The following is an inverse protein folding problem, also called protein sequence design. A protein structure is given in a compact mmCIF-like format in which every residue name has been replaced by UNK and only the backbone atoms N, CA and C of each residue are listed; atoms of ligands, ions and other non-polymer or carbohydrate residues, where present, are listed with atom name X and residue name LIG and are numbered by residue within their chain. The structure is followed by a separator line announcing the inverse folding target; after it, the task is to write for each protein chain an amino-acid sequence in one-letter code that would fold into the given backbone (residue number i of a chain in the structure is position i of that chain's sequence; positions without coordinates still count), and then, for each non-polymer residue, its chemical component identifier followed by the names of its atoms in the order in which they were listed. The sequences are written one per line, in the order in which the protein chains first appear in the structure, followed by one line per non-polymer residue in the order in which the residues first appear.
data_IF_175349908268
#
_entry.id   IF_175349908268
#
_cell.length_a   1.000
_cell.length_b   1.000
_cell.length_c   1.000
_cell.angle_alpha   90.00
_cell.angle_beta   90.00
_cell.angle_gamma   90.00
#
_symmetry.space_group_name_H-M   'P 1'
#
loop_
_entity.id
_entity.type
_entity.pdbx_description
1 polymer ?
#
# COMPACT_ATOMS: atom_id res chain seq x y z
N UNK A 1 2.41 -14.99 -70.78
CA UNK A 1 3.59 -16.25 -71.18
C UNK A 1 3.79 -16.06 -69.78
N UNK A 2 3.28 -17.40 -68.70
CA UNK A 2 3.59 -19.02 -68.85
C UNK A 2 5.06 -19.32 -67.77
N UNK A 3 5.24 -19.91 -67.18
CA UNK A 3 4.34 -20.90 -66.10
C UNK A 3 5.79 -21.67 -65.35
N UNK A 4 5.31 -22.10 -64.38
CA UNK A 4 6.03 -22.91 -63.40
C UNK A 4 5.69 -23.54 -61.85
N UNK A 5 4.39 -24.41 -62.01
CA UNK A 5 4.48 -25.19 -60.75
C UNK A 5 4.74 -26.58 -61.75
N UNK A 6 5.03 -26.81 -60.25
CA UNK A 6 5.20 -28.76 -60.42
C UNK A 6 4.68 -29.12 -59.52
N UNK A 7 3.37 -29.92 -59.28
CA UNK A 7 2.91 -30.81 -58.57
C UNK A 7 3.56 -32.31 -58.65
N UNK A 8 3.64 -33.04 -57.75
CA UNK A 8 2.07 -34.49 -57.63
C UNK A 8 3.08 -35.22 -56.19
N UNK A 9 2.45 -35.92 -55.05
CA UNK A 9 1.13 -36.89 -55.41
C UNK A 9 0.77 -37.19 -54.20
N UNK A 10 -0.84 -37.40 -54.13
CA UNK A 10 -1.27 -38.02 -52.87
C UNK A 10 -1.03 -39.89 -52.98
N UNK A 11 -1.20 -40.32 -52.27
CA UNK A 11 -2.07 -41.63 -52.22
C UNK A 11 -2.76 -42.19 -50.21
N UNK A 12 -4.12 -42.28 -50.17
CA UNK A 12 -4.90 -42.74 -48.86
C UNK A 12 -4.90 -44.28 -49.55
N UNK A 13 -5.64 -44.63 -48.13
CA UNK A 13 -6.51 -45.91 -47.58
C UNK A 13 -5.32 -46.95 -47.51
N UNK A 14 -5.78 -47.96 -47.04
CA UNK A 14 -6.49 -48.17 -45.67
C UNK A 14 -6.59 -49.52 -45.05
N UNK A 15 -7.01 -49.71 -43.50
CA UNK A 15 -7.79 -50.53 -42.59
C UNK A 15 -7.60 -52.38 -43.01
N UNK A 16 -7.14 -53.04 -41.34
CA UNK A 16 -7.99 -53.99 -40.80
C UNK A 16 -7.08 -54.67 -40.15
N UNK A 17 -7.39 -55.29 -38.94
CA UNK A 17 -6.46 -56.06 -38.37
C UNK A 17 -6.49 -56.12 -36.27
N UNK A 18 -6.71 -57.05 -35.75
CA UNK A 18 -7.53 -57.03 -34.56
C UNK A 18 -6.56 -56.58 -33.01
N UNK A 19 -7.17 -56.71 -31.63
CA UNK A 19 -6.87 -55.86 -30.63
C UNK A 19 -6.23 -57.37 -29.56
N UNK A 20 -5.36 -56.93 -28.28
CA UNK A 20 -5.20 -58.25 -27.86
C UNK A 20 -6.23 -57.37 -26.51
N UNK A 21 -6.75 -58.81 -25.71
CA UNK A 21 -7.69 -58.22 -24.59
C UNK A 21 -6.41 -58.22 -23.06
N UNK A 22 -7.05 -57.50 -21.96
CA UNK A 22 -6.43 -58.00 -20.98
C UNK A 22 -6.89 -57.03 -19.86
N UNK A 23 -8.27 -57.32 -18.96
CA UNK A 23 -8.92 -56.59 -18.30
C UNK A 23 -8.17 -56.07 -16.99
N UNK A 24 -9.12 -56.07 -15.39
CA UNK A 24 -9.73 -54.62 -15.18
C UNK A 24 -8.96 -53.99 -13.74
N UNK A 25 -8.57 -52.64 -12.95
CA UNK A 25 -9.24 -52.52 -12.09
C UNK A 25 -9.90 -50.75 -12.24
N UNK A 26 -10.60 -50.39 -12.05
CA UNK A 26 -11.79 -50.59 -10.74
C UNK A 26 -11.42 -49.17 -10.01
N UNK A 27 -12.22 -48.18 -10.66
CA UNK A 27 -12.25 -46.75 -9.78
C UNK A 27 -13.83 -46.89 -9.71
N UNK A 28 -14.56 -46.57 -9.18
CA UNK A 28 -16.13 -46.00 -8.57
C UNK A 28 -16.26 -44.27 -8.48
N UNK A 29 -17.49 -43.85 -9.40
CA UNK A 29 -17.79 -42.68 -9.30
C UNK A 29 -18.20 -42.35 -7.59
N UNK A 30 -18.02 -40.85 -7.36
CA UNK A 30 -18.43 -40.58 -6.80
C UNK A 30 -20.19 -40.06 -6.12
N UNK A 31 -20.26 -41.12 -5.38
CA UNK A 31 -21.89 -40.86 -5.05
C UNK A 31 -22.67 -39.45 -4.20
N UNK A 32 -23.06 -38.60 -4.42
CA UNK A 32 -23.89 -37.36 -4.20
C UNK A 32 -23.99 -37.66 -2.56
N UNK A 33 -23.61 -37.10 -1.28
CA UNK A 33 -23.78 -36.53 -0.13
C UNK A 33 -25.21 -36.05 -0.04
N UNK A 34 -26.29 -36.58 0.34
CA UNK A 34 -27.80 -35.78 1.04
C UNK A 34 -27.09 -35.69 2.20
N UNK A 35 -27.23 -34.42 2.75
CA UNK A 35 -27.20 -34.48 4.66
C UNK A 35 -28.38 -33.38 4.24
N UNK A 36 -29.44 -33.43 5.82
CA UNK A 36 -30.98 -33.75 6.48
C UNK A 36 -31.04 -31.80 6.57
N UNK A 37 -32.52 -31.63 6.28
CA UNK A 37 -32.48 -30.74 6.94
C UNK A 37 -33.14 -30.94 8.47
N UNK A 38 -32.52 -29.90 9.28
CA UNK A 38 -32.85 -29.46 10.71
C UNK A 38 -34.43 -29.10 10.89
N UNK A 39 -35.33 -29.15 11.29
CA UNK A 39 -36.15 -28.50 11.46
C UNK A 39 -36.15 -27.88 13.11
N UNK A 40 -37.21 -26.88 12.83
CA UNK A 40 -37.24 -26.09 14.18
C UNK A 40 -38.06 -26.37 15.28
N UNK A 41 -37.43 -26.36 17.08
CA UNK A 41 -37.73 -26.79 17.69
C UNK A 41 -38.08 -25.50 18.18
N UNK A 42 -39.57 -25.42 18.67
CA UNK A 42 -39.98 -24.39 20.10
C UNK A 42 -39.73 -24.50 21.32
N UNK A 43 -39.19 -23.80 21.87
CA UNK A 43 -38.96 -23.42 24.24
C UNK A 43 -39.91 -22.45 24.05
N UNK A 44 -40.66 -22.18 25.01
CA UNK A 44 -41.40 -21.18 25.93
C UNK A 44 -40.28 -20.07 26.07
N UNK A 45 -41.20 -18.95 26.20
CA UNK A 45 -41.01 -17.33 27.24
C UNK A 45 -41.23 -17.21 28.45
N UNK A 46 -40.37 -16.82 29.59
CA UNK A 46 -40.66 -16.06 30.18
C UNK A 46 -40.45 -16.68 31.42
N UNK A 47 -40.10 -15.64 33.10
CA UNK A 47 -39.87 -14.71 32.92
C UNK A 47 -39.06 -13.69 33.70
N UNK A 48 -38.92 -12.78 33.65
CA UNK A 48 -37.64 -11.46 34.21
C UNK A 48 -37.48 -11.88 35.55
N UNK A 49 -35.80 -11.88 36.37
CA UNK A 49 -35.85 -11.46 37.54
C UNK A 49 -34.54 -10.62 37.69
N UNK A 50 -35.35 -9.26 37.87
CA UNK A 50 -34.40 -8.39 38.58
C UNK A 50 -33.29 -8.65 39.57
N UNK A 51 -32.03 -8.32 39.31
CA UNK A 51 -30.85 -8.53 40.05
C UNK A 51 -29.68 -7.39 39.87
N UNK A 52 -29.93 -6.38 41.18
CA UNK A 52 -29.42 -5.17 41.06
C UNK A 52 -27.83 -5.51 41.04
N UNK A 53 -26.95 -4.75 39.96
CA UNK A 53 -25.79 -4.71 40.19
C UNK A 53 -25.41 -3.31 41.25
N UNK A 54 -25.33 -3.42 42.06
CA UNK A 54 -24.62 -2.34 43.14
C UNK A 54 -23.98 -1.42 42.50
N UNK A 55 -24.14 -0.03 42.96
CA UNK A 55 -22.87 1.24 42.81
C UNK A 55 -21.75 1.02 43.57
N UNK A 56 -21.17 0.51 43.28
CA UNK A 56 -19.97 1.19 44.31
C UNK A 56 -19.09 2.77 44.11
N UNK A 57 -20.43 3.63 44.73
CA UNK A 57 -19.69 4.91 45.17
C UNK A 57 -18.23 5.60 45.37
N UNK A 58 -17.01 5.11 44.67
CA UNK A 58 -16.09 5.89 45.73
C UNK A 58 -16.05 7.00 45.53
N UNK A 59 -16.87 7.81 47.16
CA UNK A 59 -16.30 9.06 47.37
C UNK A 59 -14.78 9.70 47.49
N UNK A 60 -14.56 10.46 46.50
CA UNK A 60 -13.10 10.91 46.33
C UNK A 60 -13.39 12.44 47.54
N UNK A 61 -12.88 12.28 48.46
CA UNK A 61 -12.63 13.06 49.44
C UNK A 61 -11.99 14.45 49.21
N UNK A 62 -12.10 15.72 49.06
CA UNK A 62 -11.53 16.85 48.25
C UNK A 62 -10.92 17.48 49.76
N UNK A 63 -10.27 17.05 50.24
CA UNK A 63 -9.01 18.23 51.05
C UNK A 63 -9.26 19.63 50.76
N UNK A 64 -9.39 20.16 51.52
CA UNK A 64 -9.75 21.81 51.37
C UNK A 64 -8.53 22.20 51.54
N UNK A 65 -8.12 23.13 50.86
CA UNK A 65 -6.38 23.90 50.61
C UNK A 65 -6.67 25.52 50.38
N UNK A 66 -6.71 26.14 51.23
CA UNK A 66 -7.00 27.35 51.16
C UNK A 66 -6.46 28.80 50.48
N UNK A 67 -6.90 29.98 50.76
CA UNK A 67 -6.79 30.72 49.52
C UNK A 67 -5.40 31.19 48.98
N UNK A 68 -5.58 31.37 47.70
CA UNK A 68 -4.58 31.58 46.81
C UNK A 68 -4.34 32.92 47.00
N UNK A 69 -2.97 33.57 47.25
CA UNK A 69 -2.34 34.59 46.79
C UNK A 69 -2.33 35.15 45.32
N UNK A 70 -2.37 36.53 44.83
CA UNK A 70 -2.39 36.58 43.41
C UNK A 70 -0.44 36.93 43.05
N UNK A 71 -0.85 36.59 42.34
CA UNK A 71 0.87 36.15 41.60
C UNK A 71 0.73 37.09 40.17
N UNK A 72 1.39 38.15 40.06
CA UNK A 72 0.97 38.81 38.89
C UNK A 72 1.68 38.31 37.15
N UNK A 73 0.97 38.73 36.61
CA UNK A 73 1.40 38.15 34.99
C UNK A 73 2.34 39.10 34.57
N UNK A 74 3.51 38.32 34.76
CA UNK A 74 4.43 38.77 33.69
C UNK A 74 5.53 37.83 33.13
N UNK A 75 4.54 37.11 32.31
CA UNK A 75 5.03 36.03 31.41
C UNK A 75 4.41 36.46 29.92
N UNK A 76 5.01 37.98 29.52
CA UNK A 76 4.70 38.49 28.11
C UNK A 76 6.66 38.45 27.43
N UNK A 77 6.34 37.36 26.13
CA UNK A 77 7.63 38.03 25.31
C UNK A 77 8.76 36.82 24.98
N UNK A 78 8.45 35.41 24.95
CA UNK A 78 8.84 35.26 23.26
C UNK A 78 8.27 33.89 23.02
N UNK A 79 7.47 34.12 22.22
CA UNK A 79 6.73 33.43 20.87
C UNK A 79 8.18 32.29 20.52
N UNK A 80 8.86 31.44 21.19
CA UNK A 80 9.19 30.37 19.97
C UNK A 80 8.54 30.62 18.27
N UNK A 81 9.44 30.75 17.75
CA UNK A 81 9.07 30.61 16.33
C UNK A 81 7.95 29.96 16.37
N UNK A 82 6.63 29.81 15.32
CA UNK A 82 6.15 28.70 15.22
C UNK A 82 7.11 27.56 14.29
N UNK A 83 7.29 26.50 15.15
CA UNK A 83 8.05 25.65 14.77
C UNK A 83 7.59 24.65 13.28
N UNK A 84 7.72 25.01 12.45
CA UNK A 84 6.73 24.58 11.17
C UNK A 84 6.46 23.13 11.18
N UNK A 85 5.23 22.83 10.19
CA UNK A 85 5.65 21.01 9.82
C UNK A 85 6.57 20.73 8.92
N UNK A 86 7.64 20.24 9.26
CA UNK A 86 8.77 19.56 8.69
C UNK A 86 8.03 17.99 8.03
N UNK A 87 8.72 17.64 7.22
CA UNK A 87 8.43 16.18 6.46
C UNK A 87 9.62 15.83 5.88
N UNK A 88 9.92 14.90 6.28
CA UNK A 88 11.48 14.42 5.71
C UNK A 88 11.05 12.99 4.84
N UNK A 89 11.45 13.59 3.44
CA UNK A 89 10.76 12.59 2.70
C UNK A 89 12.18 12.55 1.30
N UNK A 90 11.30 11.43 0.70
CA UNK A 90 12.60 11.38 -0.76
C UNK A 90 11.30 10.26 -1.59
N UNK A 91 10.82 11.23 -3.14
CA UNK A 91 9.98 10.68 -3.89
C UNK A 91 10.02 9.57 -4.76
N UNK A 92 11.43 9.26 -4.28
CA UNK A 92 11.52 7.54 -4.98
C UNK A 92 10.83 6.79 -3.82
N UNK A 93 10.20 7.18 -2.83
CA UNK A 93 9.40 5.97 -1.77
C UNK A 93 8.43 6.33 -2.17
N UNK A 94 7.71 4.99 -2.40
CA UNK A 94 5.61 5.08 -2.21
C UNK A 94 5.29 5.83 -1.30
N UNK A 95 5.77 5.38 0.65
CA UNK A 95 4.83 5.77 1.22
C UNK A 95 5.38 7.61 1.23
N UNK A 96 6.37 8.21 0.84
CA UNK A 96 6.92 9.33 0.75
C UNK A 96 5.76 10.22 -0.14
N UNK A 97 5.81 9.58 -1.63
CA UNK A 97 4.99 10.17 -2.58
C UNK A 97 3.19 10.40 -1.92
N UNK A 98 2.70 9.34 -1.45
CA UNK A 98 1.44 9.39 -0.03
C UNK A 98 1.60 10.95 -0.01
N UNK A 99 2.45 10.75 0.94
CA UNK A 99 2.68 11.97 1.76
C UNK A 99 2.35 13.64 1.66
N UNK A 100 3.68 13.64 0.34
CA UNK A 100 3.80 14.76 -0.59
C UNK A 100 2.52 15.22 -1.36
N UNK A 101 1.69 14.50 -2.10
CA UNK A 101 0.70 14.38 -3.08
C UNK A 101 -0.78 14.77 -1.57
N UNK A 102 -0.53 14.13 -0.24
CA UNK A 102 -1.61 14.60 0.49
C UNK A 102 -1.43 16.15 1.12
N UNK A 103 -0.30 16.40 1.36
CA UNK A 103 0.10 18.01 1.93
C UNK A 103 0.09 18.79 1.01
N UNK A 104 0.35 18.58 -0.32
CA UNK A 104 0.43 19.60 -1.21
C UNK A 104 -0.89 19.65 -1.77
N UNK A 105 -1.62 18.35 -1.84
CA UNK A 105 -3.32 19.00 -2.86
C UNK A 105 -4.10 19.47 -1.70
N UNK A 106 -4.01 19.36 -0.24
CA UNK A 106 -4.71 19.70 0.77
C UNK A 106 -4.39 21.05 1.10
N UNK A 107 -3.21 21.96 0.50
CA UNK A 107 -2.42 22.87 0.43
C UNK A 107 -2.48 23.20 2.21
N UNK A 108 -1.69 22.04 2.65
CA UNK A 108 -0.85 21.98 3.84
C UNK A 108 0.20 22.96 3.75
N UNK A 109 0.83 23.88 4.75
CA UNK A 109 1.82 24.22 4.62
C UNK A 109 2.94 23.42 5.64
N UNK A 110 4.40 23.08 4.59
CA UNK A 110 5.10 22.17 5.29
C UNK A 110 6.68 22.76 4.25
N UNK A 111 7.67 22.50 5.40
CA UNK A 111 9.27 22.47 5.18
C UNK A 111 9.67 20.98 4.55
N UNK A 112 9.77 21.02 2.94
CA UNK A 112 10.43 19.27 2.76
C UNK A 112 12.02 19.33 3.02
N UNK A 113 11.92 18.42 3.84
CA UNK A 113 13.22 18.17 3.99
C UNK A 113 13.36 16.95 3.63
N UNK A 114 14.16 16.88 1.92
CA UNK A 114 14.82 16.18 1.14
C UNK A 114 15.88 15.26 1.62
N UNK A 115 15.20 13.63 1.84
CA UNK A 115 16.72 12.75 2.53
C UNK A 115 16.77 11.87 1.46
N UNK A 116 18.21 11.91 0.51
CA UNK A 116 18.46 10.92 -0.34
C UNK A 116 18.68 9.91 -0.18
N UNK A 117 17.48 8.87 -0.47
CA UNK A 117 17.85 7.12 -0.44
C UNK A 117 19.29 6.59 -1.01
N UNK A 118 19.27 7.21 -2.62
CA UNK A 118 20.13 7.17 -3.53
C UNK A 118 21.72 7.30 -3.15
N UNK A 119 21.86 8.08 -2.05
CA UNK A 119 23.05 8.70 -1.76
C UNK A 119 23.46 8.18 -0.23
N UNK A 120 22.21 7.63 0.38
CA UNK A 120 22.04 6.92 1.76
C UNK A 120 21.97 7.50 2.94
N UNK A 121 21.88 8.64 2.39
CA UNK A 121 21.77 9.90 3.69
C UNK A 121 20.78 9.58 4.84
N UNK A 122 19.31 8.76 4.77
CA UNK A 122 18.67 8.36 6.00
C UNK A 122 19.60 7.64 6.68
N UNK A 123 20.67 7.04 6.26
CA UNK A 123 22.25 5.90 7.36
C UNK A 123 22.72 7.32 8.08
N UNK A 124 23.02 8.23 7.90
CA UNK A 124 23.61 9.10 8.64
C UNK A 124 23.23 9.41 9.69
N UNK A 125 24.40 9.69 10.60
CA UNK A 125 24.31 10.15 12.35
C UNK A 125 23.24 11.07 12.53
N UNK A 126 23.30 11.95 10.97
CA UNK A 126 22.23 13.48 11.59
C UNK A 126 20.88 13.08 10.98
N UNK A 127 20.71 11.75 10.45
CA UNK A 127 19.08 11.97 10.32
C UNK A 127 18.87 10.80 11.05
N UNK A 128 19.50 9.97 11.54
CA UNK A 128 19.27 8.84 13.11
C UNK A 128 19.18 9.77 14.20
N UNK A 129 19.05 11.01 14.38
CA UNK A 129 19.10 11.62 15.30
C UNK A 129 17.52 12.16 15.55
N UNK A 130 17.07 12.20 13.73
CA UNK A 130 15.50 12.79 13.38
C UNK A 130 15.14 10.82 13.79
N UNK A 131 15.46 10.39 13.31
CA UNK A 131 14.65 9.00 13.10
C UNK A 131 15.46 7.77 13.67
N UNK A 132 15.49 7.19 14.56
CA UNK A 132 16.74 5.90 14.95
C UNK A 132 16.44 4.98 13.79
N UNK A 133 14.95 4.60 13.48
CA UNK A 133 14.86 3.62 12.72
C UNK A 133 15.50 3.48 11.08
N UNK A 134 15.90 4.66 10.96
CA UNK A 134 16.30 5.36 9.46
C UNK A 134 15.76 4.96 8.65
N UNK A 135 14.20 5.31 8.25
CA UNK A 135 13.58 5.31 7.38
C UNK A 135 12.78 6.82 7.12
N UNK A 136 12.73 6.67 5.77
CA UNK A 136 11.23 7.80 5.67
C UNK A 136 9.89 7.29 4.98
N UNK A 137 9.21 8.07 5.13
CA UNK A 137 8.69 9.34 5.52
C UNK A 137 9.07 9.47 7.07
N UNK A 138 9.05 10.69 7.87
CA UNK A 138 9.53 10.75 9.03
C UNK A 138 8.22 13.03 8.60
N UNK A 139 7.49 12.90 9.99
CA UNK A 139 7.15 14.15 10.32
C UNK A 139 7.78 14.79 11.53
N UNK A 140 8.06 15.98 11.34
CA UNK A 140 8.19 16.78 12.72
C UNK A 140 7.65 17.60 12.49
N UNK A 141 6.81 17.79 13.89
CA UNK A 141 5.63 19.28 14.38
C UNK A 141 6.08 19.92 15.16
N UNK A 142 7.42 20.62 15.64
CA UNK A 142 7.72 21.21 17.05
C UNK A 142 8.58 19.99 17.65
N UNK A 143 8.41 19.42 18.26
CA UNK A 143 9.14 18.48 19.49
C UNK A 143 8.19 16.92 18.86
N UNK A 144 6.89 17.09 18.10
CA UNK A 144 6.65 15.52 17.92
C UNK A 144 6.64 15.11 16.87
N UNK A 145 7.66 14.03 16.82
CA UNK A 145 7.79 13.29 15.55
C UNK A 145 7.58 11.87 15.49
N UNK A 146 6.43 11.64 14.23
CA UNK A 146 6.08 10.63 14.03
C UNK A 146 6.73 10.28 12.87
N UNK A 147 6.15 8.65 12.68
CA UNK A 147 6.77 7.86 11.86
C UNK A 147 5.24 7.17 11.05
N UNK A 148 5.75 6.22 9.92
CA UNK A 148 4.95 5.65 9.43
C UNK A 148 3.56 6.39 8.36
N UNK A 149 3.54 6.07 7.39
CA UNK A 149 2.87 7.42 6.26
C UNK A 149 1.74 6.85 6.72
N UNK A 150 0.70 5.45 7.39
CA UNK A 150 -0.41 5.60 7.26
C UNK A 150 -1.02 6.39 8.25
N UNK A 151 0.15 6.62 9.68
CA UNK A 151 -0.49 7.24 10.69
C UNK A 151 0.34 8.81 10.95
N UNK A 152 1.09 9.19 9.83
CA UNK A 152 1.27 10.38 9.03
C UNK A 152 0.12 10.77 8.48
N UNK A 153 -0.40 10.32 7.58
CA UNK A 153 -1.65 10.61 7.10
C UNK A 153 -2.54 11.06 7.62
N UNK A 154 -3.04 10.09 8.65
CA UNK A 154 -4.24 10.26 9.56
C UNK A 154 -3.76 11.41 10.83
N UNK A 155 -2.44 12.03 10.84
CA UNK A 155 -2.73 12.90 11.58
C UNK A 155 -2.84 14.25 11.15
N UNK A 156 -2.16 14.46 9.42
CA UNK A 156 -2.59 15.20 8.57
C UNK A 156 -3.90 15.86 8.35
N UNK A 157 -4.78 14.74 8.47
CA UNK A 157 -5.93 14.64 7.57
C UNK A 157 -6.96 15.04 9.08
N UNK A 158 -6.36 14.69 10.13
CA UNK A 158 -7.38 15.42 11.67
C UNK A 158 -6.72 16.45 11.99
N UNK A 159 -5.59 17.09 12.00
CA UNK A 159 -4.87 17.97 12.20
C UNK A 159 -5.32 19.21 11.42
N UNK A 160 -5.39 19.43 9.85
CA UNK A 160 -5.80 20.34 9.14
C UNK A 160 -7.46 19.82 8.54
N UNK A 161 -8.18 19.59 9.18
CA UNK A 161 -8.93 19.09 8.68
C UNK A 161 -9.52 19.31 7.29
N UNK A 162 -9.11 18.67 6.65
CA UNK A 162 -8.93 18.70 4.85
C UNK A 162 -10.60 17.58 4.85
N UNK A 163 -10.72 17.62 3.47
CA UNK A 163 -12.00 17.36 3.31
C UNK A 163 -12.33 15.99 3.13
N UNK A 164 -13.46 15.53 3.97
CA UNK A 164 -13.94 14.41 4.22
C UNK A 164 -13.97 13.00 3.79
N UNK A 165 -13.80 13.20 2.38
CA UNK A 165 -13.71 11.82 1.73
C UNK A 165 -12.22 11.42 1.86
N UNK A 166 -11.40 12.15 2.23
CA UNK A 166 -9.84 11.51 2.42
C UNK A 166 -10.02 10.63 3.45
N UNK A 167 -10.60 11.16 4.57
CA UNK A 167 -10.96 9.81 6.07
C UNK A 167 -12.30 9.93 6.31
N UNK A 168 -13.56 9.19 5.27
CA UNK A 168 -14.72 9.67 6.26
C UNK A 168 -15.49 9.76 7.91
N UNK A 169 -16.17 10.68 8.14
CA UNK A 169 -16.66 10.15 9.16
C UNK A 169 -17.51 9.01 9.52
N UNK A 170 -18.29 8.68 8.61
CA UNK A 170 -19.01 7.56 8.62
C UNK A 170 -18.30 6.06 9.08
N UNK A 171 -19.18 5.85 9.81
CA UNK A 171 -18.65 4.23 10.75
C UNK A 171 -17.99 3.12 9.61
N UNK A 172 -18.81 2.68 8.64
CA UNK A 172 -18.44 1.91 7.34
C UNK A 172 -17.74 2.39 6.53
N UNK A 173 -17.95 3.84 6.34
CA UNK A 173 -16.99 4.07 4.79
C UNK A 173 -15.28 4.10 5.77
N UNK A 174 -15.38 5.22 6.93
CA UNK A 174 -14.15 4.50 7.65
C UNK A 174 -13.38 3.19 7.92
N UNK A 175 -14.04 2.44 8.12
CA UNK A 175 -13.66 1.23 8.35
C UNK A 175 -12.96 0.28 7.00
N UNK A 176 -13.57 0.93 5.86
CA UNK A 176 -13.26 0.34 4.71
C UNK A 176 -11.83 1.15 4.10
N UNK A 177 -11.32 2.49 4.80
CA UNK A 177 -10.17 2.94 4.38
C UNK A 177 -9.26 2.18 5.00
N UNK A 178 -9.51 2.00 6.29
CA UNK A 178 -8.65 1.19 7.52
C UNK A 178 -8.63 -0.12 7.07
N UNK A 179 -9.44 -0.98 6.37
CA UNK A 179 -9.03 -2.20 5.75
C UNK A 179 -8.29 -2.03 4.87
N UNK A 180 -8.35 -1.31 3.88
CA UNK A 180 -7.52 -1.00 3.04
C UNK A 180 -5.83 -1.26 3.67
N UNK A 181 -5.72 0.05 4.42
CA UNK A 181 -4.30 0.96 4.59
C UNK A 181 -3.82 -0.33 5.49
N UNK A 182 -4.69 -1.50 6.13
CA UNK A 182 -3.75 -2.31 7.62
C UNK A 182 -3.91 -3.30 5.62
N UNK A 183 -4.21 -3.77 4.87
CA UNK A 183 -4.45 -5.28 3.91
C UNK A 183 -2.86 -4.55 3.00
N UNK A 184 -3.08 -3.57 2.74
CA UNK A 184 -1.78 -3.13 1.97
C UNK A 184 -0.64 -3.13 2.39
N UNK A 185 -0.21 -3.30 3.65
CA UNK A 185 1.05 -3.18 4.45
C UNK A 185 2.11 -4.59 3.84
N UNK A 186 1.23 -5.66 4.09
CA UNK A 186 1.88 -6.58 3.77
C UNK A 186 1.42 -7.98 2.31
N UNK A 187 0.44 -7.06 1.45
CA UNK A 187 0.28 -7.29 -0.01
C UNK A 187 0.93 -6.81 -0.70
N UNK A 188 0.19 -5.48 -1.33
CA UNK A 188 0.65 -4.93 -2.42
C UNK A 188 1.73 -3.93 -2.66
N UNK A 189 2.27 -3.36 -1.14
CA UNK A 189 2.93 -2.75 -1.00
C UNK A 189 4.15 -3.32 -0.81
N UNK A 190 4.72 -4.60 -0.48
CA UNK A 190 5.75 -5.45 -0.35
C UNK A 190 5.85 -6.19 -1.88
N UNK A 191 4.51 -5.88 -2.67
CA UNK A 191 5.18 -7.10 -4.25
C UNK A 191 4.81 -5.83 -5.02
N UNK A 192 4.76 -4.40 -4.80
CA UNK A 192 5.37 -3.30 -6.09
C UNK A 192 6.36 -3.18 -5.34
N UNK A 193 7.04 -3.32 -4.19
CA UNK A 193 8.58 -3.00 -3.94
C UNK A 193 9.50 -3.58 -4.33
N UNK A 194 9.17 -5.04 -4.43
CA UNK A 194 9.73 -6.22 -4.92
C UNK A 194 10.09 -6.06 -6.26
N UNK A 195 8.79 -5.86 -6.90
CA UNK A 195 9.15 -5.80 -8.26
C UNK A 195 9.82 -4.53 -9.00
N UNK A 196 9.88 -3.06 -8.33
CA UNK A 196 10.90 -2.45 -8.19
C UNK A 196 12.47 -2.70 -8.36
N UNK A 197 12.49 -3.18 -6.97
CA UNK A 197 14.24 -3.83 -6.87
C UNK A 197 14.32 -5.04 -7.53
N UNK A 198 13.65 -5.94 -7.92
CA UNK A 198 14.40 -7.19 -8.54
C UNK A 198 14.85 -7.19 -10.05
N UNK A 199 13.48 -5.97 -10.32
CA UNK A 199 13.42 -5.45 -11.99
C UNK A 199 14.65 -4.67 -12.71
N UNK A 200 14.66 -3.91 -11.62
CA UNK A 200 15.54 -2.38 -11.86
C UNK A 200 16.85 -2.37 -10.50
N UNK A 201 16.33 -2.29 -9.43
CA UNK A 201 17.39 -1.36 -8.67
C UNK A 201 18.66 -2.25 -8.04
N UNK A 202 18.04 -3.52 -7.76
CA UNK A 202 19.24 -5.05 -7.95
C UNK A 202 20.28 -4.42 -9.19
N UNK A 203 19.29 -4.52 -10.17
CA UNK A 203 20.87 -5.24 -11.23
C UNK A 203 21.34 -3.93 -12.23
N UNK A 204 20.22 -2.81 -12.13
CA UNK A 204 20.29 -1.41 -11.82
C UNK A 204 21.05 -0.60 -11.13
N UNK A 205 20.79 -0.47 -10.05
CA UNK A 205 21.46 0.33 -9.07
C UNK A 205 22.36 -0.06 -8.30
N UNK A 206 22.49 -1.32 -7.66
CA UNK A 206 23.55 -1.99 -7.01
C UNK A 206 24.21 -2.86 -7.80
N UNK A 207 24.04 -3.12 -9.06
CA UNK A 207 24.86 -4.20 -9.74
C UNK A 207 24.74 -5.61 -9.28
N UNK A 208 23.81 -5.97 -9.15
CA UNK A 208 23.28 -7.65 -8.40
C UNK A 208 22.28 -7.74 -9.15
N UNK A 209 22.86 -9.02 -9.45
CA UNK A 209 22.08 -10.08 -10.21
C UNK A 209 21.11 -10.54 -10.07
N UNK A 210 19.58 -10.37 -10.79
CA UNK A 210 18.72 -11.05 -9.76
C UNK A 210 18.15 -12.55 -11.30
N UNK A 211 17.58 -13.99 -10.72
CA UNK A 211 17.40 -14.90 -11.46
C UNK A 211 16.40 -14.40 -12.23
N UNK A 212 16.25 -14.96 -13.54
CA UNK A 212 14.75 -15.13 -13.96
C UNK A 212 13.42 -15.64 -13.48
N UNK A 213 13.86 -17.05 -12.77
CA UNK A 213 13.11 -17.68 -12.05
C UNK A 213 12.30 -16.57 -10.13
N UNK A 214 13.69 -16.09 -9.99
CA UNK A 214 12.90 -15.22 -8.77
C UNK A 214 12.31 -13.68 -9.14
N UNK A 215 12.46 -13.08 -10.69
CA UNK A 215 11.72 -12.50 -10.97
C UNK A 215 10.41 -12.92 -11.54
N UNK A 216 10.40 -13.67 -12.14
CA UNK A 216 9.24 -14.36 -12.67
C UNK A 216 8.22 -14.74 -11.22
N UNK A 217 8.82 -15.18 -10.32
CA UNK A 217 8.05 -15.10 -8.82
C UNK A 217 6.99 -13.85 -8.79
N UNK A 218 8.26 -12.88 -8.29
CA UNK A 218 7.71 -12.04 -7.87
C UNK A 218 6.45 -10.85 -8.96
N UNK A 219 6.84 -10.86 -10.13
CA UNK A 219 5.76 -10.82 -10.88
C UNK A 219 3.89 -11.55 -10.79
N UNK A 220 4.72 -12.85 -10.51
CA UNK A 220 3.51 -13.83 -10.59
C UNK A 220 2.73 -12.79 -8.84
N UNK A 221 3.55 -13.00 -7.88
CA UNK A 221 3.08 -12.55 -6.54
C UNK A 221 2.47 -10.81 -6.93
N UNK A 222 3.00 -10.05 -7.43
CA UNK A 222 2.40 -8.84 -7.85
C UNK A 222 1.55 -8.59 -8.65
N UNK A 223 0.97 -9.86 -9.51
CA UNK A 223 -0.25 -9.73 -10.31
C UNK A 223 -1.68 -10.66 -9.52
N UNK A 224 -1.15 -11.51 -8.12
CA UNK A 224 -2.05 -12.20 -7.48
C UNK A 224 -2.95 -10.70 -6.70
N UNK A 225 -1.84 -9.95 -6.44
CA UNK A 225 -2.40 -8.71 -5.42
C UNK A 225 -3.04 -7.64 -6.24
N UNK A 226 -2.61 -7.46 -7.87
CA UNK A 226 -3.32 -6.48 -8.87
C UNK A 226 -5.02 -7.15 -8.47
N UNK A 227 -4.99 -8.61 -9.01
CA UNK A 227 -6.67 -9.64 -8.47
C UNK A 227 -6.94 -8.78 -7.77
N UNK A 228 -6.32 -8.99 -6.39
CA UNK A 228 -7.13 -8.88 -5.01
C UNK A 228 -7.57 -7.25 -5.00
N UNK A 229 -6.71 -6.28 -5.49
CA UNK A 229 -6.83 -5.02 -5.37
C UNK A 229 -8.21 -4.41 -6.17
N UNK A 230 -8.09 -5.11 -7.68
CA UNK A 230 -9.29 -5.28 -8.58
C UNK A 230 -10.59 -5.91 -8.02
N UNK A 231 -10.49 -7.29 -7.89
CA UNK A 231 -11.44 -8.02 -6.90
C UNK A 231 -11.98 -8.07 -5.49
N UNK A 232 -11.52 -7.31 -4.43
CA UNK A 232 -11.80 -7.17 -3.17
C UNK A 232 -12.06 -5.27 -3.21
N UNK A 233 -11.07 -4.63 -3.70
CA UNK A 233 -11.23 -3.55 -2.77
C UNK A 233 -12.27 -2.18 -3.98
N UNK A 234 -11.36 -2.35 -5.70
CA UNK A 234 -12.10 -1.43 -6.39
C UNK A 234 -13.39 -2.16 -6.72
N UNK A 235 -14.06 -3.06 -7.45
CA UNK A 235 -14.73 -4.66 -7.76
C UNK A 235 -15.17 -3.02 -8.76
N UNK A 236 -16.94 -2.79 -9.27
CA UNK A 236 -17.29 -1.76 -10.10
C UNK A 236 -17.40 -0.44 -9.31
N UNK A 237 -16.44 -0.34 -8.39
CA UNK A 237 -16.52 1.30 -7.88
C UNK A 237 -15.93 2.38 -8.78
N UNK A 238 -15.96 3.40 -8.42
CA UNK A 238 -15.16 4.78 -8.76
C UNK A 238 -14.13 4.85 -8.36
N UNK A 239 -13.75 4.70 -7.15
CA UNK A 239 -12.60 4.45 -6.26
C UNK A 239 -12.42 3.01 -4.76
N UNK A 240 -11.55 2.75 -4.60
CA UNK A 240 -11.39 1.55 -3.58
C UNK A 240 -12.33 1.50 -2.60
N UNK A 241 -12.52 2.53 -2.24
CA UNK A 241 -13.39 2.62 -0.68
C UNK A 241 -15.44 3.24 -1.21
N UNK A 242 -15.59 3.70 -2.23
CA UNK A 242 -16.69 4.71 -2.50
C UNK A 242 -16.54 4.99 -3.90
N UNK A 243 -17.10 6.24 -4.28
CA UNK A 243 -17.94 6.96 -5.15
C UNK A 243 -16.84 8.27 -5.08
N UNK A 244 -15.82 9.26 -4.27
CA UNK A 244 -14.72 9.83 -4.16
C UNK A 244 -13.28 9.09 -4.12
N UNK A 245 -12.41 10.03 -4.04
CA UNK A 245 -10.96 9.38 -3.63
C UNK A 245 -10.67 9.45 -2.39
N UNK A 246 -9.89 8.39 -1.75
CA UNK A 246 -10.18 8.55 -0.27
C UNK A 246 -8.21 8.23 -0.17
N UNK A 247 -7.49 8.29 1.03
CA UNK A 247 -6.47 7.85 1.49
C UNK A 247 -6.15 6.12 1.36
N UNK A 248 -7.14 5.74 0.86
CA UNK A 248 -6.31 4.00 0.04
C UNK A 248 -6.06 4.30 -1.08
N UNK A 249 -6.69 5.17 -2.27
CA UNK A 249 -6.56 5.44 -3.06
C UNK A 249 -5.40 5.90 -3.53
N UNK A 250 -4.78 6.85 -2.85
CA UNK A 250 -3.87 7.72 -2.64
C UNK A 250 -2.24 6.75 -2.43
N UNK A 251 -2.49 5.77 -1.66
CA UNK A 251 -1.64 4.93 -1.15
C UNK A 251 -1.46 3.82 -2.16
N UNK A 252 -3.09 3.36 -2.62
CA UNK A 252 -2.66 2.40 -3.40
C UNK A 252 -1.86 2.94 -4.77
N UNK A 253 -2.30 4.00 -5.68
CA UNK A 253 -1.55 4.47 -6.42
C UNK A 253 -0.06 4.88 -6.91
N UNK A 254 -0.17 5.42 -5.36
CA UNK A 254 2.17 5.44 -5.41
C UNK A 254 2.76 4.73 -4.86
N UNK A 255 1.96 3.41 -4.81
CA UNK A 255 2.43 1.54 -4.38
C UNK A 255 2.85 1.35 -5.91
N UNK A 256 1.42 1.07 -6.47
CA UNK A 256 1.56 0.95 -8.06
C UNK A 256 2.46 1.55 -9.06
N UNK A 257 2.87 3.07 -8.84
CA UNK A 257 3.79 3.22 -9.60
C UNK A 257 5.02 3.28 -9.44
N UNK A 258 5.71 1.95 -8.69
CA UNK A 258 7.09 1.76 -8.19
C UNK A 258 7.00 0.57 -9.72
N UNK A 259 5.91 -0.60 -9.73
CA UNK A 259 6.33 -1.23 -10.67
C UNK A 259 6.26 -0.44 -12.27
N UNK A 260 5.35 0.34 -12.28
CA UNK A 260 5.43 1.35 -13.34
C UNK A 260 7.00 1.78 -13.76
N UNK A 261 7.72 2.56 -13.04
CA UNK A 261 8.76 3.18 -13.12
C UNK A 261 9.58 1.61 -13.32
N UNK A 262 9.44 0.81 -12.99
CA UNK A 262 10.13 -0.45 -13.17
C UNK A 262 9.55 -0.73 -14.49
N UNK A 263 8.93 -0.44 -15.56
CA UNK A 263 8.68 -0.94 -16.59
C UNK A 263 7.53 -2.27 -16.80
N UNK A 264 6.49 -2.51 -15.58
CA UNK A 264 6.19 -3.22 -15.81
C UNK A 264 4.98 -3.10 -16.28
N UNK A 265 3.69 -3.76 -17.32
CA UNK A 265 2.67 -3.51 -17.55
C UNK A 265 1.30 -3.81 -17.01
N UNK A 266 1.59 -3.19 -15.84
CA UNK A 266 0.33 -2.98 -14.52
C UNK A 266 -1.00 -2.71 -14.83
N UNK A 267 -1.12 -1.56 -15.89
CA UNK A 267 -2.49 -1.80 -16.31
C UNK A 267 -3.19 -2.32 -17.26
N UNK A 268 -2.34 -2.80 -18.18
CA UNK A 268 -2.32 -3.28 -19.56
C UNK A 268 -3.41 -4.98 -19.20
N UNK A 269 -4.63 -4.84 -19.76
CA UNK A 269 -5.14 -5.50 -19.74
C UNK A 269 -6.04 -5.87 -18.58
N UNK A 270 -6.14 -4.64 -17.34
CA UNK A 270 -6.61 -4.64 -16.43
C UNK A 270 -7.73 -3.07 -16.55
N UNK A 271 -8.60 -3.31 -17.26
CA UNK A 271 -9.44 -1.97 -17.72
C UNK A 271 -9.52 -1.29 -16.90
N UNK A 272 -10.48 -2.12 -15.38
CA UNK A 272 -10.81 -1.53 -14.08
C UNK A 272 -10.37 -0.62 -13.50
N UNK A 273 -8.96 -1.10 -13.26
CA UNK A 273 -7.68 -0.15 -12.83
C UNK A 273 -6.99 0.50 -13.34
N UNK A 274 -6.95 0.49 -14.83
CA UNK A 274 -6.61 1.58 -16.32
C UNK A 274 -7.50 2.76 -15.88
N UNK A 275 -8.67 2.48 -15.42
CA UNK A 275 -9.70 3.65 -15.98
C UNK A 275 -9.56 4.37 -14.52
N UNK A 276 -9.18 3.68 -13.24
CA UNK A 276 -9.51 3.87 -11.39
C UNK A 276 -8.26 5.07 -11.70
N UNK A 277 -6.81 4.20 -11.75
CA UNK A 277 -6.15 5.20 -12.22
C UNK A 277 -6.36 6.53 -13.08
N UNK A 278 -6.71 6.69 -13.94
CA UNK A 278 -7.22 8.11 -14.52
C UNK A 278 -7.94 8.79 -13.55
N UNK A 279 -9.07 8.43 -12.86
CA UNK A 279 -10.03 9.17 -12.02
C UNK A 279 -8.60 9.39 -11.04
N UNK A 280 -7.94 8.90 -10.48
CA UNK A 280 -7.22 8.98 -9.23
C UNK A 280 -6.51 10.38 -9.73
N UNK A 281 -5.74 10.17 -10.91
CA UNK A 281 -4.53 11.48 -10.84
C UNK A 281 -5.21 12.52 -11.87
N UNK A 282 -6.40 12.32 -12.23
CA UNK A 282 -7.56 13.61 -12.21
C UNK A 282 -8.11 14.35 -11.18
N UNK A 283 -8.16 13.27 -10.35
CA UNK A 283 -8.67 13.64 -8.39
C UNK A 283 -7.68 14.87 -7.72
N UNK A 284 -6.25 14.12 -8.05
CA UNK A 284 -5.27 14.37 -7.59
C UNK A 284 -4.34 15.79 -8.39
N UNK A 285 -4.80 15.83 -9.31
CA UNK A 285 -4.27 16.72 -10.34
C UNK A 285 -3.61 16.32 -10.85
N UNK A 286 -3.24 16.35 -12.40
CA UNK A 286 -1.95 15.88 -13.10
C UNK A 286 -0.73 16.23 -13.04
N UNK A 287 -0.85 17.75 -12.73
CA UNK A 287 0.86 18.62 -12.68
C UNK A 287 1.10 17.69 -11.45
N UNK A 288 0.67 17.82 -10.04
CA UNK A 288 1.22 17.47 -9.23
C UNK A 288 1.14 15.86 -8.98
N UNK A 289 0.77 15.02 -9.58
CA UNK A 289 0.75 13.61 -9.85
C UNK A 289 2.04 13.49 -10.88
N UNK A 290 2.36 14.09 -11.96
CA UNK A 290 3.64 14.05 -12.63
C UNK A 290 5.08 14.66 -11.63
N UNK A 291 4.47 15.56 -10.93
CA UNK A 291 5.79 16.04 -10.01
C UNK A 291 6.01 15.39 -9.17
N UNK A 292 5.41 14.04 -8.51
CA UNK A 292 5.63 13.39 -7.36
C UNK A 292 6.09 12.06 -7.69
N UNK A 293 5.43 11.62 -9.20
CA UNK A 293 6.20 10.71 -9.85
C UNK A 293 7.32 11.04 -10.54
N UNK A 294 8.19 11.66 -10.70
CA UNK A 294 9.43 12.20 -11.26
C UNK A 294 10.36 11.33 -11.37
N UNK A 295 10.27 10.94 -9.87
CA UNK A 295 12.12 10.49 -9.64
C UNK A 295 12.00 8.87 -9.67
N UNK A 296 10.49 8.37 -9.66
CA UNK A 296 10.44 6.95 -9.61
C UNK A 296 10.54 6.73 -11.47
N UNK A 297 9.74 7.31 -12.23
CA UNK A 297 9.52 6.72 -13.42
C UNK A 297 10.93 7.09 -13.99
N UNK A 298 11.98 7.77 -13.65
CA UNK A 298 13.54 7.98 -14.12
C UNK A 298 14.53 6.95 -13.26
N UNK A 299 13.73 6.13 -12.21
CA UNK A 299 14.19 4.86 -12.11
C UNK A 299 15.33 3.94 -12.67
N UNK A 300 14.70 3.16 -13.80
CA UNK A 300 15.89 2.81 -14.66
C UNK A 300 17.53 3.43 -15.48
N UNK A 301 17.25 4.64 -15.01
CA UNK A 301 18.26 5.82 -15.52
C UNK A 301 18.92 5.55 -14.61
N UNK A 302 18.51 5.45 -13.53
CA UNK A 302 19.93 5.59 -12.25
C UNK A 302 20.98 5.04 -12.73
N UNK A 303 22.16 5.86 -11.68
CA UNK A 303 23.84 5.43 -12.08
C UNK A 303 24.03 4.61 -11.05
N UNK A 304 24.77 3.48 -11.48
CA UNK A 304 25.17 2.81 -10.24
C UNK A 304 25.69 2.95 -8.55
N UNK A 305 25.57 2.69 -7.94
CA UNK A 305 26.00 3.01 -6.30
C UNK A 305 27.84 3.04 -6.51
N UNK A 306 28.13 3.85 -5.90
CA UNK A 306 29.68 3.50 -5.56
C UNK A 306 29.65 2.38 -4.38
N UNK A 307 30.67 1.44 -4.55
CA UNK A 307 31.16 1.02 -3.77
C UNK A 307 30.88 0.54 -2.64
N UNK A 308 31.13 1.60 -1.43
CA UNK A 308 31.18 1.96 -0.28
C UNK A 308 29.53 1.85 0.22
N UNK A 309 28.81 2.52 -0.69
CA UNK A 309 27.48 2.77 -0.84
C UNK A 309 26.82 1.50 -0.84
N UNK A 310 26.93 0.90 -1.84
CA UNK A 310 26.30 -0.54 -1.61
C UNK A 310 26.54 -1.48 -1.22
N UNK A 311 28.13 -1.30 -0.59
CA UNK A 311 28.37 -2.11 0.92
C UNK A 311 27.31 -1.79 2.08
N UNK A 312 27.02 -0.63 2.52
CA UNK A 312 26.24 -0.33 3.30
C UNK A 312 24.92 -0.78 3.00
N UNK A 313 24.22 -0.42 2.11
CA UNK A 313 23.20 -0.20 1.60
C UNK A 313 22.19 -2.05 1.30
N UNK A 314 23.27 -2.77 0.99
CA UNK A 314 22.49 -3.85 0.49
C UNK A 314 22.25 -5.04 1.47
N UNK A 315 22.97 -5.02 3.06
CA UNK A 315 21.82 -5.65 4.06
C UNK A 315 20.65 -4.76 4.31
N UNK A 316 20.41 -3.76 4.14
CA UNK A 316 18.91 -3.29 4.02
C UNK A 316 17.96 -3.47 3.48
N UNK A 317 18.36 -3.12 2.82
CA UNK A 317 17.78 -3.77 1.16
C UNK A 317 16.78 -5.23 1.06
N UNK A 318 18.23 -6.15 1.18
CA UNK A 318 17.50 -7.15 1.45
C UNK A 318 16.72 -7.35 2.68
N UNK A 319 16.98 -6.72 3.57
CA UNK A 319 16.31 -7.00 4.75
C UNK A 319 14.09 -6.21 4.73
N UNK A 320 14.62 -5.30 3.65
CA UNK A 320 13.24 -4.58 3.58
C UNK A 320 12.62 -5.38 2.33
N UNK A 321 12.87 -5.90 1.42
CA UNK A 321 12.79 -6.84 -0.02
C UNK A 321 11.78 -8.09 0.53
N UNK A 322 12.36 -8.84 1.89
CA UNK A 322 12.00 -10.03 2.16
C UNK A 322 10.20 -9.87 2.79
#
# INVERSE_FOLDING_TARGET
MSLGEVLLCKTNLGVTGPPPRGGPSGAPAPQALRAQAIGPERAARAPMGSSAWGRAERRWSVAARGPLSPVSPAWRGRSAPAMGLELYLDLLSQPCRAIYIFAKKNRIPFELRTVDLRKGQHLSDAFAQVNPLQKVPVLKDGDFILTESVAILLYLARKYKVPDHWYPQDLQACARVDEYLAWQHTALRRNCLRALWHKVMLPVFLGEPVSPEMLATTLAELDMALQVLEGKFLQDKAFLTGSHISLADLVAITELMHPVGAGCQVFKGRPKLAAWRQRVEAAVGEVLFQEAHEVILKAKDSQPADPTLKQKMLPKVLAMIQ
#
